data_IF_838485053672
#
_entry.id   IF_838485053672
#
_cell.length_a   1.000
_cell.length_b   1.000
_cell.length_c   1.000
_cell.angle_alpha   90.00
_cell.angle_beta   90.00
_cell.angle_gamma   90.00
#
_symmetry.space_group_name_H-M   'P 1'
#
loop_
_entity.id
_entity.type
_entity.pdbx_description
1 polymer ?
#
# COMPACT_ATOMS: atom_id res chain seq x y z
N UNK A 1 -16.22 21.48 8.91
CA UNK A 1 -14.80 21.80 8.56
C UNK A 1 -13.53 21.40 9.05
N UNK A 2 -13.79 20.98 10.21
CA UNK A 2 -12.84 19.83 10.84
C UNK A 2 -12.72 18.64 10.54
N UNK A 3 -14.04 17.46 9.71
CA UNK A 3 -14.21 16.46 9.38
C UNK A 3 -13.42 16.66 7.47
N UNK A 4 -14.33 17.87 7.29
CA UNK A 4 -13.50 17.81 5.41
C UNK A 4 -11.72 18.14 5.45
N UNK A 5 -11.47 18.32 6.54
CA UNK A 5 -9.75 18.71 6.89
C UNK A 5 -9.52 17.66 6.85
N UNK A 6 -9.66 16.62 7.99
CA UNK A 6 -9.32 15.49 7.67
C UNK A 6 -9.52 14.22 6.85
N UNK A 7 -11.00 14.23 6.25
CA UNK A 7 -10.72 13.52 4.65
C UNK A 7 -9.39 14.22 4.00
N UNK A 8 -9.34 15.28 3.74
CA UNK A 8 -8.41 15.82 2.78
C UNK A 8 -7.00 15.32 2.88
N UNK A 9 -6.66 15.21 4.83
CA UNK A 9 -5.49 14.88 4.98
C UNK A 9 -5.17 13.21 4.96
N UNK A 10 -6.06 12.34 5.25
CA UNK A 10 -6.37 10.94 4.55
C UNK A 10 -6.68 10.74 3.35
N UNK A 11 -6.80 11.45 1.94
CA UNK A 11 -7.09 11.28 1.07
C UNK A 11 -5.68 11.65 0.45
N UNK A 12 -4.67 12.29 0.87
CA UNK A 12 -3.76 13.06 0.63
C UNK A 12 -2.30 12.16 1.18
N UNK A 13 -2.65 11.07 2.10
CA UNK A 13 -1.46 9.83 2.49
C UNK A 13 -2.18 9.24 1.60
N UNK A 14 -3.43 8.56 1.21
CA UNK A 14 -3.69 7.61 1.07
C UNK A 14 -3.24 7.93 -0.25
N UNK A 15 -2.91 9.11 -1.22
CA UNK A 15 -2.58 9.42 -2.40
C UNK A 15 -0.83 8.99 -2.49
N UNK A 16 -0.42 9.48 -1.75
CA UNK A 16 1.41 9.03 -1.01
C UNK A 16 1.72 7.85 -1.07
N UNK A 17 1.19 7.22 -0.15
CA UNK A 17 1.20 5.75 0.38
C UNK A 17 0.81 4.87 -0.87
N UNK A 18 -0.34 5.49 -1.96
CA UNK A 18 -0.17 4.28 -3.12
C UNK A 18 0.97 4.57 -4.10
N UNK A 19 1.52 5.78 -4.13
CA UNK A 19 1.91 6.04 -5.28
C UNK A 19 3.96 5.30 -4.87
N UNK A 20 3.97 5.07 -3.32
CA UNK A 20 4.99 4.29 -2.95
C UNK A 20 4.71 2.81 -2.99
N UNK A 21 3.57 2.13 -2.57
CA UNK A 21 3.73 1.02 -3.14
C UNK A 21 3.42 0.83 -4.83
N UNK A 22 2.90 1.18 -5.36
CA UNK A 22 2.69 1.22 -6.74
C UNK A 22 4.39 1.38 -7.76
N UNK A 23 4.83 2.59 -7.39
CA UNK A 23 6.00 2.82 -8.45
C UNK A 23 7.75 2.64 -7.66
N UNK A 24 7.61 2.65 -6.18
CA UNK A 24 8.35 1.69 -5.59
C UNK A 24 8.49 0.09 -5.28
N UNK A 25 7.50 -0.02 -4.26
CA UNK A 25 7.31 -1.53 -3.86
C UNK A 25 6.97 -2.45 -4.83
N UNK A 26 6.41 -2.23 -5.85
CA UNK A 26 6.05 -3.30 -6.94
C UNK A 26 6.51 -3.25 -8.22
N UNK A 27 6.83 -1.87 -8.94
CA UNK A 27 7.72 -1.70 -10.01
C UNK A 27 9.13 -1.93 -10.04
N UNK A 28 9.70 -1.11 -8.96
CA UNK A 28 10.79 -1.00 -8.67
C UNK A 28 11.20 -2.52 -8.32
N UNK A 29 10.86 -3.36 -7.26
CA UNK A 29 11.25 -4.47 -6.45
C UNK A 29 10.61 -5.57 -6.77
N UNK A 30 9.42 -5.93 -6.36
CA UNK A 30 8.82 -7.24 -6.13
C UNK A 30 8.16 -7.72 -7.77
N UNK A 31 7.53 -7.03 -8.70
CA UNK A 31 7.41 -7.37 -9.93
C UNK A 31 8.75 -7.92 -10.71
N UNK A 32 9.78 -7.49 -11.04
CA UNK A 32 10.87 -8.18 -11.43
C UNK A 32 11.27 -9.31 -10.59
N UNK A 33 11.43 -9.41 -9.54
CA UNK A 33 11.66 -10.85 -9.00
C UNK A 33 10.93 -11.62 -9.01
N UNK A 34 9.35 -11.82 -9.15
CA UNK A 34 8.68 -12.70 -9.39
C UNK A 34 8.38 -12.99 -10.68
N UNK A 35 8.46 -11.96 -12.10
CA UNK A 35 8.87 -12.28 -13.48
C UNK A 35 10.28 -13.25 -13.86
N UNK A 36 11.46 -13.13 -12.49
CA UNK A 36 12.26 -13.92 -13.01
C UNK A 36 12.34 -15.33 -12.20
N UNK A 37 11.17 -15.55 -11.15
CA UNK A 37 10.48 -16.88 -10.15
C UNK A 37 9.95 -17.74 -11.69
N UNK A 38 8.41 -16.59 -11.76
CA UNK A 38 7.73 -17.44 -12.68
C UNK A 38 8.45 -17.72 -13.86
N UNK A 39 9.33 -17.62 -14.47
CA UNK A 39 10.58 -17.89 -16.03
C UNK A 39 11.04 -18.71 -15.52
N UNK A 40 11.84 -19.28 -14.58
CA UNK A 40 12.38 -19.90 -13.96
C UNK A 40 11.29 -21.57 -14.22
N UNK A 41 10.15 -21.47 -13.50
CA UNK A 41 9.47 -22.46 -13.41
C UNK A 41 8.59 -22.81 -14.79
N UNK A 42 8.54 -22.05 -15.73
CA UNK A 42 7.94 -22.04 -16.99
C UNK A 42 8.80 -23.01 -17.77
N UNK A 43 10.03 -22.64 -17.94
CA UNK A 43 11.31 -22.78 -18.78
C UNK A 43 11.67 -24.41 -17.87
N UNK A 44 12.20 -24.92 -16.60
CA UNK A 44 12.07 -25.89 -16.12
C UNK A 44 11.05 -27.05 -15.86
N UNK A 45 9.75 -26.94 -16.61
CA UNK A 45 8.68 -27.67 -16.14
C UNK A 45 7.27 -27.81 -17.85
N UNK A 46 7.12 -28.99 -17.80
CA UNK A 46 5.84 -29.23 -18.58
C UNK A 46 4.82 -28.53 -17.73
N UNK A 47 4.42 -27.87 -17.41
CA UNK A 47 3.47 -27.08 -16.40
C UNK A 47 2.47 -26.08 -17.20
N UNK A 48 1.26 -26.54 -16.74
CA UNK A 48 -0.29 -25.74 -16.95
C UNK A 48 0.30 -24.67 -16.55
N UNK A 49 0.05 -23.16 -17.73
CA UNK A 49 -0.13 -22.05 -17.63
C UNK A 49 -0.81 -21.70 -16.92
N UNK A 50 -2.35 -21.99 -16.47
CA UNK A 50 -2.98 -21.54 -15.55
C UNK A 50 -2.57 -21.29 -13.99
N UNK A 51 -1.87 -22.54 -13.76
CA UNK A 51 -1.45 -22.56 -12.36
C UNK A 51 0.04 -21.69 -12.11
N UNK A 52 0.08 -21.73 -12.97
CA UNK A 52 1.51 -20.60 -13.01
C UNK A 52 1.61 -19.53 -12.56
N UNK A 53 0.44 -18.71 -13.08
CA UNK A 53 -0.24 -17.51 -12.97
C UNK A 53 -0.91 -17.68 -11.68
N UNK A 54 -2.02 -17.95 -11.45
CA UNK A 54 -2.69 -18.03 -10.52
C UNK A 54 -1.83 -18.25 -8.74
N UNK A 55 -0.59 -18.85 -9.30
CA UNK A 55 0.55 -18.77 -8.10
C UNK A 55 1.53 -17.46 -8.24
N UNK A 56 1.96 -17.31 -9.31
CA UNK A 56 2.65 -15.80 -9.67
C UNK A 56 1.59 -14.46 -9.00
N UNK A 57 -0.10 -14.54 -9.15
CA UNK A 57 -0.50 -13.79 -8.45
C UNK A 57 -0.44 -14.40 -6.69
N UNK A 58 -0.61 -15.12 -6.37
CA UNK A 58 -0.76 -15.03 -4.77
C UNK A 58 1.03 -14.86 -4.23
N UNK A 59 1.80 -14.76 -5.10
CA UNK A 59 2.98 -14.79 -4.46
C UNK A 59 3.29 -13.15 -4.88
N UNK A 60 2.74 -12.64 -5.46
CA UNK A 60 2.63 -10.91 -5.49
C UNK A 60 1.71 -10.41 -4.62
N UNK A 61 0.59 -10.68 -3.88
CA UNK A 61 -0.14 -10.65 -3.53
C UNK A 61 0.62 -10.66 -1.98
N UNK A 62 1.02 -11.34 -1.68
CA UNK A 62 2.01 -12.28 -0.47
C UNK A 62 2.75 -10.83 0.11
N UNK A 63 3.74 -10.71 -0.66
CA UNK A 63 5.27 -9.84 -0.98
C UNK A 63 4.77 -8.77 -0.37
N UNK A 64 3.95 -8.21 -1.67
CA UNK A 64 3.29 -6.68 -1.75
C UNK A 64 2.51 -6.58 -0.38
N UNK A 65 1.49 -7.31 0.20
CA UNK A 65 1.21 -6.96 1.20
C UNK A 65 2.26 -7.19 2.29
N UNK A 66 2.73 -7.65 2.42
CA UNK A 66 3.81 -7.72 3.85
C UNK A 66 4.60 -6.21 3.80
N UNK A 67 5.10 -5.91 2.70
CA UNK A 67 6.28 -5.07 2.15
C UNK A 67 5.34 -3.39 2.52
N UNK A 68 3.80 -3.46 1.95
CA UNK A 68 3.30 -2.40 1.76
C UNK A 68 2.53 -2.10 3.42
N UNK A 69 2.86 -3.18 4.38
CA UNK A 69 2.17 -2.68 5.76
C UNK A 69 3.66 -2.63 6.86
N UNK A 70 5.10 -2.95 6.28
CA UNK A 70 6.15 -2.55 6.86
C UNK A 70 6.46 -1.07 6.22
N UNK A 71 6.07 -0.76 5.10
CA UNK A 71 6.52 0.16 4.51
C UNK A 71 5.73 1.95 5.45
N UNK A 72 4.37 1.55 5.82
CA UNK A 72 3.53 1.98 6.71
C UNK A 72 3.97 1.96 7.86
N UNK A 73 4.27 0.88 8.14
CA UNK A 73 4.72 1.01 10.40
C UNK A 73 6.08 1.99 9.91
N UNK A 74 7.25 1.76 9.37
CA UNK A 74 8.35 2.57 9.19
C UNK A 74 8.08 4.12 8.94
N UNK A 75 7.16 4.50 7.71
CA UNK A 75 7.19 5.58 7.58
C UNK A 75 5.80 6.57 7.63
N UNK A 76 5.00 5.95 8.09
CA UNK A 76 3.82 6.75 8.43
C UNK A 76 2.92 6.45 9.56
N UNK A 77 2.74 4.71 10.37
CA UNK A 77 2.54 4.76 11.71
C UNK A 77 2.98 5.98 12.69
N UNK A 78 2.02 6.49 13.58
CA UNK A 78 1.98 7.15 14.61
C UNK A 78 2.92 8.72 14.13
N UNK A 79 2.98 9.25 12.93
CA UNK A 79 3.84 10.53 12.14
C UNK A 79 2.15 11.35 12.49
N UNK A 80 2.73 12.64 12.91
CA UNK A 80 2.04 13.72 13.06
C UNK A 80 1.93 14.17 11.60
N UNK A 81 0.40 14.57 10.44
CA UNK A 81 0.35 14.68 9.16
C UNK A 81 0.05 16.73 9.32
N UNK A 82 -0.88 16.70 10.02
CA UNK A 82 -1.60 18.32 10.14
C UNK A 82 -1.99 18.85 11.68
N UNK A 83 -1.32 19.99 12.09
CA UNK A 83 -1.73 20.45 13.02
C UNK A 83 -2.75 21.85 12.47
N UNK A 84 -4.06 21.76 13.71
CA UNK A 84 -5.36 22.14 13.53
C UNK A 84 -5.37 23.28 14.72
N UNK A 85 -6.23 24.24 14.51
CA UNK A 85 -5.91 25.60 15.41
C UNK A 85 -5.11 26.36 15.90
N UNK A 86 -5.10 27.43 16.30
CA UNK A 86 -4.57 28.15 17.30
C UNK A 86 -4.06 28.14 18.27
N UNK A 87 -3.01 28.35 19.01
CA UNK A 87 -2.49 28.63 20.42
C UNK A 87 -3.82 29.96 21.09
N UNK A 88 -3.97 28.98 22.32
CA UNK A 88 -3.65 27.44 23.09
C UNK A 88 -4.07 26.43 23.13
N UNK A 89 -5.47 26.57 22.05
CA UNK A 89 -5.99 24.82 21.82
C UNK A 89 -6.03 24.25 20.86
N UNK A 90 -3.83 23.91 20.40
CA UNK A 90 -3.83 23.13 19.34
C UNK A 90 -4.10 21.60 19.34
N UNK A 91 -4.25 21.22 17.95
CA UNK A 91 -4.37 19.59 18.54
C UNK A 91 -3.79 19.28 16.43
N UNK A 92 -3.60 18.11 16.91
CA UNK A 92 -2.43 17.22 15.41
C UNK A 92 -3.26 16.07 15.02
N UNK A 93 -3.43 15.60 14.11
CA UNK A 93 -3.88 14.76 13.69
C UNK A 93 -2.64 13.57 13.56
N UNK A 94 -2.88 12.53 14.07
CA UNK A 94 -1.79 11.53 14.24
C UNK A 94 -2.22 10.31 13.19
N UNK A 95 -1.31 9.67 12.11
CA UNK A 95 -1.71 8.29 11.44
C UNK A 95 -1.62 6.89 12.33
N UNK A 96 -3.20 6.30 12.52
CA UNK A 96 -3.26 4.87 13.41
C UNK A 96 -2.76 3.95 11.93
N UNK A 97 -3.23 2.65 12.73
CA UNK A 97 -3.12 1.35 12.16
C UNK A 97 -4.12 1.73 10.49
N UNK A 98 -3.25 0.89 9.09
CA UNK A 98 -3.68 0.39 8.63
C UNK A 98 -5.00 -0.29 9.31
N UNK A 99 -6.18 -0.05 8.54
CA UNK A 99 -7.32 -0.83 8.71
C UNK A 99 -7.57 -1.74 7.71
N UNK A 100 -7.49 -1.08 6.08
CA UNK A 100 -7.40 -2.57 5.42
C UNK A 100 -6.83 -1.69 4.26
N UNK A 101 -6.40 -3.18 3.42
CA UNK A 101 -5.33 -2.57 2.18
C UNK A 101 -6.04 -3.79 1.15
N UNK A 102 -6.48 -3.40 0.27
CA UNK A 102 -7.27 -4.23 -0.91
C UNK A 102 -6.36 -3.93 -2.30
N UNK A 103 -5.53 -5.24 -2.66
CA UNK A 103 -4.76 -5.12 -3.83
C UNK A 103 -5.69 -5.82 -4.81
N UNK A 104 -5.76 -5.18 -6.03
CA UNK A 104 -6.61 -5.67 -7.40
C UNK A 104 -5.45 -5.55 -8.65
N UNK A 105 -5.70 -6.93 -9.33
CA UNK A 105 -4.86 -6.84 -10.50
C UNK A 105 -6.22 -7.03 -12.02
N UNK A 106 -6.33 -5.55 -12.28
CA UNK A 106 -7.34 -5.12 -13.03
C UNK A 106 -7.68 -6.04 -14.32
N UNK A 107 -6.69 -6.34 -14.93
CA UNK A 107 -6.68 -7.30 -16.30
C UNK A 107 -6.09 -8.41 -15.99
N UNK A 108 -5.81 -9.09 -14.71
CA UNK A 108 -5.39 -10.56 -14.89
C UNK A 108 -4.00 -10.30 -15.22
N UNK A 109 -3.03 -9.41 -15.11
CA UNK A 109 -1.72 -9.25 -15.64
C UNK A 109 -1.14 -8.46 -14.70
N UNK A 110 0.00 -9.42 -14.35
CA UNK A 110 0.91 -9.14 -13.15
C UNK A 110 2.00 -7.20 -13.45
N UNK A 111 1.21 -6.83 -14.90
CA UNK A 111 1.80 -5.18 -15.09
C UNK A 111 1.10 -4.68 -14.19
N UNK A 112 -0.02 -4.05 -14.38
CA UNK A 112 -0.55 -3.24 -13.19
C UNK A 112 -1.34 -4.06 -11.90
N UNK A 113 -1.39 -2.95 -10.73
CA UNK A 113 -1.97 -3.21 -9.65
C UNK A 113 -3.22 -1.77 -9.34
N UNK A 114 -4.25 -2.46 -8.20
CA UNK A 114 -5.17 -1.09 -8.03
C UNK A 114 -5.12 -1.29 -6.01
N UNK A 115 -4.47 -0.48 -5.66
CA UNK A 115 -4.18 -0.32 -3.99
C UNK A 115 -5.62 0.62 -3.82
N UNK A 116 -6.41 -0.10 -2.96
CA UNK A 116 -7.44 0.25 -2.12
C UNK A 116 -6.82 -0.12 -0.43
N UNK A 117 -7.21 1.58 -0.13
CA UNK A 117 -6.56 1.77 1.69
C UNK A 117 -7.00 2.10 2.33
N UNK A 118 -7.83 1.72 3.58
CA UNK A 118 -7.92 2.63 4.56
C UNK A 118 -6.98 2.35 5.66
N UNK A 119 -6.91 3.65 6.55
CA UNK A 119 -6.71 3.54 7.69
C UNK A 119 -6.83 4.90 9.15
N UNK A 120 -6.93 4.46 10.02
CA UNK A 120 -7.25 5.52 11.22
C UNK A 120 -6.52 6.66 11.50
N UNK A 121 -7.25 7.82 12.08
CA UNK A 121 -6.48 9.22 12.14
C UNK A 121 -6.92 8.74 13.95
N UNK A 122 -6.06 9.66 14.53
CA UNK A 122 -6.28 9.60 15.76
C UNK A 122 -6.04 11.79 16.22
N UNK A 123 -7.28 12.46 17.02
CA UNK A 123 -6.40 13.92 17.14
C UNK A 123 -6.28 13.86 18.63
N UNK A 124 -4.96 13.80 18.50
CA UNK A 124 -4.19 14.54 19.79
C UNK A 124 -4.01 16.17 20.04
N UNK A 125 -4.40 16.38 21.39
CA UNK A 125 -4.33 17.73 21.77
C UNK A 125 -2.45 18.45 22.01
N UNK A 126 -2.13 18.88 21.44
CA UNK A 126 -0.52 19.60 21.48
C UNK A 126 -0.40 20.58 23.24
#
# INVERSE_FOLDING_TARGET
LLDALIESEKAHVALLFSRFVEDYLYNALIRPEVEEHVIRLIRGSVVDLREVHERAECLMRDLLGAAAADLWIEHFLSRTSVKIGTEPNRSAVVLAEMEETRLRYPWRRLAEIELDVDFGVELVAE
#
